data_IF_309703570451
#
_entry.id   IF_309703570451
#
_cell.length_a   1.000
_cell.length_b   1.000
_cell.length_c   1.000
_cell.angle_alpha   90.00
_cell.angle_beta   90.00
_cell.angle_gamma   90.00
#
_symmetry.space_group_name_H-M   'P 1'
#
loop_
_entity.id
_entity.type
_entity.pdbx_description
1 polymer ?
#
# COMPACT_ATOMS: atom_id res chain seq x y z
N UNK A 1 -3.82 28.22 -28.67
CA UNK A 1 -4.03 26.41 -28.44
C UNK A 1 -3.17 25.51 -27.64
N UNK A 2 -3.40 25.42 -26.74
CA UNK A 2 -2.89 24.92 -25.81
C UNK A 2 -3.20 23.37 -25.88
N UNK A 3 -1.99 22.61 -26.17
CA UNK A 3 -2.13 21.29 -26.41
C UNK A 3 -1.51 20.99 -24.63
N UNK A 4 -3.21 19.94 -24.48
CA UNK A 4 -3.48 19.51 -23.40
C UNK A 4 -2.34 18.03 -23.67
N UNK A 5 -1.14 18.22 -23.00
CA UNK A 5 0.13 17.38 -23.06
C UNK A 5 -0.07 16.48 -21.44
N UNK A 6 -0.96 15.15 -21.60
CA UNK A 6 -1.05 14.07 -20.74
C UNK A 6 0.51 14.13 -20.00
N UNK A 7 0.36 14.41 -18.82
CA UNK A 7 1.27 13.77 -17.80
C UNK A 7 0.90 12.62 -16.53
N UNK A 8 0.35 11.53 -16.99
CA UNK A 8 -0.08 10.29 -16.33
C UNK A 8 1.77 10.01 -15.95
N UNK A 9 2.16 10.83 -14.98
CA UNK A 9 3.67 10.37 -13.77
C UNK A 9 3.50 10.48 -12.49
N UNK A 10 2.54 10.44 -12.00
CA UNK A 10 2.56 10.48 -10.93
C UNK A 10 2.27 8.77 -10.00
N UNK A 11 2.08 7.18 -10.93
CA UNK A 11 2.19 6.66 -10.55
C UNK A 11 3.09 5.73 -9.84
N UNK A 12 2.97 5.13 -8.85
CA UNK A 12 4.05 4.07 -8.55
C UNK A 12 5.05 4.42 -7.89
N UNK A 13 5.58 5.68 -7.38
CA UNK A 13 6.99 5.11 -6.28
C UNK A 13 6.04 4.60 -5.06
N UNK A 14 6.69 3.42 -5.06
CA UNK A 14 6.99 2.54 -3.73
C UNK A 14 5.43 1.94 -3.73
N UNK A 15 5.97 0.71 -4.48
CA UNK A 15 5.00 -0.70 -4.29
C UNK A 15 4.71 -1.01 -3.18
N UNK A 16 3.39 -0.59 -3.15
CA UNK A 16 2.08 -0.91 -1.97
C UNK A 16 1.10 -0.11 -1.94
N UNK A 17 1.14 0.25 -3.33
CA UNK A 17 -0.36 0.85 -4.22
C UNK A 17 -0.22 -0.51 -5.23
N UNK A 18 -1.21 -1.48 -4.94
CA UNK A 18 -1.90 -1.54 -6.25
C UNK A 18 -2.35 -0.95 -7.08
N UNK A 19 -1.94 -0.78 -8.44
CA UNK A 19 -2.91 -0.08 -9.49
C UNK A 19 -3.79 0.77 -8.89
N UNK A 20 -3.90 1.83 -8.94
CA UNK A 20 -5.03 2.99 -9.12
C UNK A 20 -5.56 2.66 -10.73
N UNK A 21 -6.44 1.77 -10.65
CA UNK A 21 -7.90 1.57 -11.28
C UNK A 21 -8.59 1.53 -9.88
N UNK A 22 -9.71 2.43 -9.94
CA UNK A 22 -10.78 2.06 -8.83
C UNK A 22 -11.37 1.06 -8.04
N UNK A 23 -10.62 0.15 -8.35
CA UNK A 23 -11.00 -1.21 -7.87
C UNK A 23 -9.78 -2.54 -6.81
N UNK A 24 -8.73 -1.41 -6.63
CA UNK A 24 -7.86 -2.51 -5.96
C UNK A 24 -7.36 -1.24 -4.74
N UNK A 25 -8.32 -1.98 -3.55
CA UNK A 25 -7.28 -1.42 -2.30
C UNK A 25 -6.02 -2.34 -1.45
N UNK A 26 -5.22 -1.17 -1.87
CA UNK A 26 -3.60 -1.43 -1.89
C UNK A 26 -3.48 -2.89 -0.79
N UNK A 27 -2.90 -3.94 -1.12
CA UNK A 27 -1.98 -4.84 -0.52
C UNK A 27 -2.81 -6.18 0.38
N UNK A 28 -3.85 -5.92 1.18
CA UNK A 28 -4.35 -6.37 1.71
C UNK A 28 -5.66 -6.74 1.39
N UNK A 29 -6.26 -6.22 0.22
CA UNK A 29 -7.01 -6.68 -1.15
C UNK A 29 -7.18 -7.40 -1.83
N UNK A 30 -5.36 -7.63 -2.00
CA UNK A 30 -5.04 -9.04 -3.07
C UNK A 30 -4.86 -10.25 -1.94
N UNK A 31 -4.43 -9.62 -0.96
CA UNK A 31 -3.96 -10.79 0.64
C UNK A 31 -5.50 -11.45 0.92
N UNK A 32 -6.34 -10.46 1.08
CA UNK A 32 -7.86 -11.18 1.16
C UNK A 32 -8.19 -12.07 0.29
N UNK A 33 -8.07 -12.20 -1.34
CA UNK A 33 -8.31 -13.10 -2.67
C UNK A 33 -7.49 -14.32 -2.41
N UNK A 34 -6.50 -14.62 -0.67
CA UNK A 34 -6.13 -15.98 -1.05
C UNK A 34 -6.85 -16.46 0.09
N UNK A 35 -8.26 -15.92 0.60
CA UNK A 35 -9.29 -16.22 1.21
C UNK A 35 -10.57 -16.36 0.30
N UNK A 36 -10.56 -16.63 -1.40
CA UNK A 36 -11.47 -16.23 -1.88
C UNK A 36 -11.80 -17.75 -1.80
N UNK A 37 -10.59 -19.00 -1.89
CA UNK A 37 -11.14 -20.57 -1.91
C UNK A 37 -12.22 -20.46 -0.64
N UNK A 38 -12.17 -20.09 0.37
CA UNK A 38 -12.52 -20.16 1.94
C UNK A 38 -13.92 -19.63 1.89
N UNK A 39 -14.13 -18.26 1.59
CA UNK A 39 -15.09 -17.59 2.03
C UNK A 39 -16.40 -17.26 0.86
N UNK A 40 -17.37 -17.43 1.52
CA UNK A 40 -18.68 -17.07 0.54
C UNK A 40 -18.38 -15.75 -0.43
N UNK A 41 -19.08 -14.91 -1.37
CA UNK A 41 -19.36 -14.06 -1.95
C UNK A 41 -19.63 -13.08 -1.18
N UNK A 42 -20.37 -13.61 -0.21
CA UNK A 42 -20.95 -12.42 0.84
C UNK A 42 -19.65 -11.95 1.69
N UNK A 43 -19.21 -13.31 2.41
CA UNK A 43 -18.67 -12.60 3.05
C UNK A 43 -17.28 -11.52 2.59
N UNK A 44 -16.81 -12.40 1.45
CA UNK A 44 -15.74 -11.23 0.69
C UNK A 44 -15.93 -9.98 0.44
N UNK A 45 -17.29 -9.40 0.28
CA UNK A 45 -18.06 -8.52 -0.05
C UNK A 45 -18.13 -7.50 1.45
N UNK A 46 -18.20 -8.41 3.02
CA UNK A 46 -18.00 -7.50 4.19
C UNK A 46 -17.11 -7.78 3.89
N UNK A 47 -16.17 -8.11 4.19
CA UNK A 47 -14.58 -8.07 4.31
C UNK A 47 -13.90 -7.01 3.08
N UNK A 48 -14.06 -6.99 2.21
CA UNK A 48 -13.95 -5.57 1.52
C UNK A 48 -14.72 -4.44 2.05
N UNK A 49 -15.98 -4.43 2.13
CA UNK A 49 -16.56 -2.93 2.94
C UNK A 49 -15.79 -2.60 4.24
N UNK A 50 -15.64 -3.59 4.87
CA UNK A 50 -14.08 -2.88 6.32
C UNK A 50 -13.12 -2.35 5.43
N UNK A 51 -12.63 -3.16 4.33
CA UNK A 51 -10.83 -2.34 3.96
C UNK A 51 -11.30 -0.98 3.14
N UNK A 52 -12.64 -1.25 2.15
CA UNK A 52 -13.27 0.10 1.61
C UNK A 52 -13.27 1.46 2.14
N UNK A 53 -13.68 1.34 3.53
CA UNK A 53 -14.08 2.10 4.28
C UNK A 53 -13.39 3.45 4.15
N UNK A 54 -13.45 5.13 3.45
CA UNK A 54 -12.72 5.77 3.36
C UNK A 54 -12.43 6.48 4.73
N UNK A 55 -13.48 6.28 5.73
CA UNK A 55 -13.44 6.71 7.16
C UNK A 55 -12.80 5.97 8.11
N UNK A 56 -11.99 5.03 7.83
CA UNK A 56 -11.45 4.44 8.85
C UNK A 56 -9.91 4.33 8.37
N UNK A 57 -9.27 4.52 9.94
CA UNK A 57 -8.34 4.43 9.76
C UNK A 57 -7.80 2.88 9.68
N UNK A 58 -6.09 2.88 8.82
CA UNK A 58 -5.40 1.80 8.97
C UNK A 58 -5.38 0.59 10.15
N UNK A 59 -5.46 1.42 11.47
CA UNK A 59 -5.56 0.58 12.20
C UNK A 59 -7.22 0.05 12.71
N UNK A 60 -7.72 0.88 12.34
CA UNK A 60 -9.36 0.41 12.29
C UNK A 60 -9.94 -0.29 11.29
N UNK A 61 -9.38 -0.52 10.53
CA UNK A 61 -9.82 -1.46 9.22
C UNK A 61 -9.03 -2.93 9.69
N UNK A 62 -7.14 -2.83 10.78
CA UNK A 62 -6.82 -3.92 11.04
C UNK A 62 -7.85 -4.79 12.15
N UNK A 63 -8.09 -3.95 12.79
CA UNK A 63 -9.36 -4.30 14.47
C UNK A 63 -10.56 -4.30 14.01
N UNK A 64 -11.41 -3.85 12.47
CA UNK A 64 -12.84 -4.57 12.09
C UNK A 64 -12.66 -5.67 11.58
N UNK A 65 -11.54 -6.23 10.63
CA UNK A 65 -11.25 -7.35 10.12
C UNK A 65 -10.80 -8.50 11.10
N UNK A 66 -10.04 -7.99 11.87
CA UNK A 66 -9.73 -9.38 13.12
C UNK A 66 -11.41 -9.53 14.10
N UNK A 67 -12.10 -8.69 13.82
CA UNK A 67 -13.08 -8.74 14.70
C UNK A 67 -13.94 -9.38 13.97
N UNK A 68 -14.08 -9.01 12.66
CA UNK A 68 -15.34 -10.39 11.47
C UNK A 68 -14.94 -11.44 11.38
N UNK A 69 -13.89 -11.69 11.47
CA UNK A 69 -13.30 -13.06 11.00
C UNK A 69 -13.34 -13.92 12.52
N UNK A 70 -12.88 -13.38 13.85
CA UNK A 70 -13.38 -14.02 15.03
C UNK A 70 -15.16 -14.28 15.18
N UNK A 71 -16.31 -13.20 14.28
CA UNK A 71 -17.15 -13.59 14.79
C UNK A 71 -17.76 -15.29 13.75
N UNK A 72 -16.98 -14.75 12.11
CA UNK A 72 -16.91 -16.09 11.38
C UNK A 72 -16.67 -18.03 12.06
N UNK A 73 -15.97 -17.66 13.34
CA UNK A 73 -14.96 -18.50 14.02
C UNK A 73 -13.88 -19.03 13.39
N UNK A 74 -13.66 -20.27 13.94
CA UNK A 74 -12.17 -20.69 14.17
C UNK A 74 -10.96 -21.01 12.66
N UNK A 75 -11.89 -21.74 11.90
CA UNK A 75 -10.96 -22.24 10.55
C UNK A 75 -11.01 -20.96 9.77
N UNK A 76 -11.79 -19.95 10.17
CA UNK A 76 -11.93 -18.21 9.26
C UNK A 76 -10.96 -17.72 9.78
N UNK A 77 -10.78 -17.27 10.98
CA UNK A 77 -9.83 -16.54 12.38
C UNK A 77 -8.70 -17.27 11.86
N UNK A 78 -8.12 -18.05 11.66
CA UNK A 78 -6.81 -18.98 11.62
C UNK A 78 -6.31 -18.65 10.12
N UNK A 79 -7.27 -18.72 8.77
CA UNK A 79 -6.71 -18.42 7.72
C UNK A 79 -6.63 -16.30 7.92
N UNK A 80 -7.38 -16.08 8.35
CA UNK A 80 -7.20 -14.46 8.46
C UNK A 80 -5.64 -14.40 8.77
N UNK A 81 -5.18 -14.83 10.19
CA UNK A 81 -4.28 -14.50 10.75
C UNK A 81 -2.92 -14.98 10.22
N UNK A 82 -3.27 -16.29 9.56
CA UNK A 82 -2.34 -16.86 8.51
C UNK A 82 -1.85 -15.73 7.54
N UNK A 83 -2.85 -15.47 6.76
CA UNK A 83 -2.87 -14.18 5.37
C UNK A 83 -2.83 -12.79 6.42
N UNK A 84 -2.53 -12.30 7.38
CA UNK A 84 -1.99 -11.31 8.21
C UNK A 84 -0.85 -11.40 8.09
N UNK A 85 0.11 -12.36 8.83
CA UNK A 85 1.60 -12.86 9.36
C UNK A 85 1.95 -12.87 7.86
N UNK A 86 0.98 -13.17 7.11
CA UNK A 86 1.90 -13.21 5.02
C UNK A 86 2.19 -11.43 4.81
N UNK A 87 1.26 -11.05 5.07
CA UNK A 87 0.97 -9.56 4.38
C UNK A 87 1.94 -8.63 5.43
N UNK A 88 2.28 -9.10 6.56
CA UNK A 88 2.98 -7.86 7.12
C UNK A 88 4.69 -8.71 6.78
N UNK A 89 4.97 -9.80 6.63
CA UNK A 89 6.15 -10.25 6.27
C UNK A 89 6.38 -9.54 4.68
N UNK A 90 5.62 -9.33 3.84
CA UNK A 90 5.75 -9.01 2.09
C UNK A 90 6.04 -7.08 2.57
N UNK A 91 5.41 -6.56 3.85
CA UNK A 91 5.49 -5.47 3.76
C UNK A 91 7.55 -5.24 3.99
N UNK A 92 7.30 -6.04 5.04
CA UNK A 92 9.13 -5.90 6.00
C UNK A 92 10.01 -6.30 4.56
N UNK A 93 10.12 -7.39 3.99
CA UNK A 93 10.97 -7.69 2.68
C UNK A 93 10.21 -6.49 1.71
N UNK A 94 9.37 -5.34 1.54
CA UNK A 94 9.33 -4.76 0.76
C UNK A 94 9.84 -3.44 1.16
N UNK A 95 10.00 -3.20 2.51
CA UNK A 95 10.79 -2.62 3.35
C UNK A 95 12.30 -2.31 2.96
N UNK A 96 12.98 -3.72 3.57
CA UNK A 96 14.31 -4.16 3.25
C UNK A 96 14.04 -3.86 2.02
N UNK A 97 13.89 -4.32 1.29
CA UNK A 97 14.07 -3.71 -0.39
C UNK A 97 14.66 -2.61 -0.78
N UNK A 98 13.53 -1.63 -0.26
CA UNK A 98 13.53 0.08 0.19
C UNK A 98 14.29 0.44 0.54
N UNK A 99 15.19 0.07 1.64
CA UNK A 99 16.36 0.76 2.23
C UNK A 99 17.79 -0.08 1.38
N UNK A 100 17.29 -1.21 1.03
CA UNK A 100 18.40 -1.60 -0.06
C UNK A 100 18.95 -0.55 -1.04
N UNK A 101 17.56 -0.06 -1.97
CA UNK A 101 17.70 0.95 -2.53
C UNK A 101 18.23 2.21 -2.28
N UNK A 102 17.91 2.55 -1.04
CA UNK A 102 17.93 4.19 -0.71
C UNK A 102 19.76 4.54 -0.49
N UNK A 103 20.20 3.19 -0.18
CA UNK A 103 21.91 3.19 0.06
C UNK A 103 22.28 4.05 -1.08
N UNK A 104 21.75 3.62 -2.49
CA UNK A 104 22.50 4.63 -3.63
C UNK A 104 21.95 5.86 -4.37
N UNK A 105 21.04 6.29 -3.30
CA UNK A 105 20.44 7.46 -3.96
C UNK A 105 21.20 9.10 -3.35
N UNK A 106 20.69 9.96 -3.77
CA UNK A 106 21.16 11.26 -3.28
C UNK A 106 20.50 11.42 -2.04
N UNK A 107 20.73 12.57 -1.02
CA UNK A 107 20.16 12.49 0.10
C UNK A 107 18.59 13.54 0.31
N UNK A 108 18.65 13.74 -0.85
CA UNK A 108 17.12 14.54 -1.41
C UNK A 108 16.26 13.41 -1.45
N UNK A 109 16.76 12.44 -2.51
CA UNK A 109 15.57 11.50 -2.64
C UNK A 109 15.58 10.50 -1.41
N UNK A 110 16.78 9.79 -0.50
CA UNK A 110 16.82 9.99 0.62
C UNK A 110 15.87 9.77 1.75
N UNK A 111 15.95 11.07 1.74
CA UNK A 111 14.79 11.95 2.73
C UNK A 111 13.27 11.81 2.77
N UNK A 112 13.43 11.67 1.17
CA UNK A 112 11.89 11.09 0.43
C UNK A 112 11.40 10.07 0.77
N UNK A 113 11.77 9.21 0.58
CA UNK A 113 11.98 7.65 0.99
C UNK A 113 11.52 7.37 2.20
N UNK A 114 12.38 8.48 3.15
CA UNK A 114 12.17 7.72 4.68
C UNK A 114 10.74 8.61 5.05
N UNK A 115 10.93 9.90 4.82
CA UNK A 115 9.14 10.30 4.73
C UNK A 115 7.72 9.35 4.61
N UNK A 116 8.03 8.64 3.43
CA UNK A 116 7.54 8.15 2.39
C UNK A 116 7.26 6.35 3.28
N UNK A 117 7.79 6.22 4.45
CA UNK A 117 8.05 5.05 4.76
C UNK A 117 7.66 4.98 6.62
N UNK A 118 7.95 6.73 6.78
CA UNK A 118 6.96 7.20 8.16
C UNK A 118 5.67 7.13 7.71
N UNK A 119 4.88 7.95 6.49
CA UNK A 119 3.72 7.54 6.92
C UNK A 119 2.96 6.67 6.16
N UNK A 120 3.77 5.82 5.66
CA UNK A 120 3.24 4.40 5.66
C UNK A 120 2.57 3.44 6.71
N UNK A 121 3.96 3.66 7.67
CA UNK A 121 3.89 3.24 9.66
C UNK A 121 2.95 3.67 10.17
N UNK A 122 2.14 5.08 9.52
CA UNK A 122 1.43 5.81 10.59
C UNK A 122 0.26 5.03 10.46
N UNK A 123 -0.35 4.02 11.48
CA UNK A 123 -1.35 3.41 11.85
C UNK A 123 -2.92 3.92 12.07
N UNK A 124 -2.89 5.51 12.20
CA UNK A 124 -3.74 6.31 13.14
C UNK A 124 -4.31 7.20 11.69
N UNK A 125 -3.67 7.03 10.23
CA UNK A 125 -4.37 8.06 9.31
C UNK A 125 -5.63 6.99 8.28
N UNK A 126 -6.18 7.45 7.49
CA UNK A 126 -6.75 6.84 6.18
C UNK A 126 -6.10 6.24 5.29
N UNK A 127 -6.22 5.67 4.19
CA UNK A 127 -5.86 4.86 3.33
C UNK A 127 -5.79 6.39 2.24
N UNK A 128 -6.79 7.02 2.07
CA UNK A 128 -7.19 8.57 1.63
C UNK A 128 -5.68 9.69 1.95
N UNK A 129 -5.66 9.38 3.25
CA UNK A 129 -4.63 10.54 4.07
C UNK A 129 -3.42 10.15 3.15
N UNK A 130 -2.76 8.90 3.69
CA UNK A 130 -1.62 8.06 3.21
C UNK A 130 -1.44 8.78 1.76
N UNK A 131 -2.21 8.47 0.84
CA UNK A 131 -1.85 8.72 -0.68
C UNK A 131 -2.19 9.93 -0.59
N UNK A 132 -2.69 11.27 0.06
CA UNK A 132 -2.65 12.22 -0.23
C UNK A 132 -1.11 12.92 0.43
N UNK A 133 -0.83 12.43 1.56
CA UNK A 133 0.46 12.75 2.31
C UNK A 133 1.64 12.37 1.30
N UNK A 134 1.43 11.11 0.97
CA UNK A 134 2.66 10.41 -0.48
C UNK A 134 2.49 11.70 -1.45
N UNK A 135 1.43 11.75 -2.12
CA UNK A 135 1.42 12.46 -3.31
C UNK A 135 1.81 14.29 -3.14
N UNK A 136 1.46 14.48 -1.99
CA UNK A 136 2.26 16.11 -1.89
C UNK A 136 3.66 16.11 -1.69
N UNK A 137 3.98 14.82 -1.09
CA UNK A 137 5.58 15.09 -0.82
C UNK A 137 6.46 14.52 -2.17
N UNK A 138 5.95 13.89 -3.19
CA UNK A 138 6.12 13.70 -4.06
C UNK A 138 6.45 15.14 -5.08
N UNK A 139 4.98 15.58 -5.32
CA UNK A 139 5.22 16.56 -5.71
C UNK A 139 5.94 17.93 -5.34
N UNK A 140 6.30 17.94 -4.05
CA UNK A 140 7.24 18.67 -3.50
C UNK A 140 8.67 18.63 -4.17
N UNK A 141 9.29 17.23 -4.39
CA UNK A 141 10.67 16.57 -4.70
C UNK A 141 10.71 17.56 -5.69
N UNK A 142 12.49 17.93 -5.96
CA UNK A 142 13.21 18.60 -6.76
C UNK A 142 13.08 18.15 -8.27
N UNK A 143 13.20 17.95 -9.68
CA UNK A 143 13.14 17.29 -10.68
C UNK A 143 14.16 15.77 -10.41
N UNK A 144 15.11 16.43 -10.17
CA UNK A 144 16.62 15.28 -10.58
C UNK A 144 15.84 14.30 -9.01
N UNK A 145 15.65 14.90 -8.25
CA UNK A 145 15.23 13.67 -6.64
C UNK A 145 13.84 12.85 -7.64
N UNK A 146 12.71 13.13 -8.37
CA UNK A 146 12.10 12.54 -9.29
C UNK A 146 12.62 11.73 -10.21
N UNK A 147 13.25 11.93 -10.75
CA UNK A 147 13.92 10.70 -11.66
C UNK A 147 15.10 10.29 -11.33
N UNK A 148 15.33 9.97 -9.91
CA UNK A 148 15.93 9.21 -9.15
C UNK A 148 15.15 8.23 -8.53
N UNK A 149 14.08 8.76 -8.22
CA UNK A 149 12.58 7.92 -7.55
C UNK A 149 11.79 7.09 -8.42
N UNK A 150 11.84 7.52 -9.81
CA UNK A 150 11.45 6.64 -11.36
C UNK A 150 12.38 5.63 -11.42
N UNK A 151 13.62 5.74 -11.33
CA UNK A 151 14.74 4.82 -11.81
C UNK A 151 14.42 3.97 -10.71
N UNK A 152 14.44 4.24 -9.35
CA UNK A 152 14.58 3.59 -8.21
C UNK A 152 13.42 2.24 -8.19
N UNK A 153 12.55 2.84 -8.28
CA UNK A 153 11.27 2.46 -8.62
C UNK A 153 10.85 1.44 -9.90
N UNK A 154 11.47 1.62 -11.25
CA UNK A 154 11.88 0.86 -12.37
C UNK A 154 12.56 -0.72 -11.78
N UNK A 155 13.89 -0.82 -10.81
CA UNK A 155 14.84 -1.17 -10.28
C UNK A 155 14.11 -2.14 -9.69
N UNK A 156 13.06 -1.79 -8.44
CA UNK A 156 11.69 -2.58 -7.78
C UNK A 156 11.34 -3.42 -8.77
N UNK A 157 10.63 -3.04 -9.73
CA UNK A 157 9.51 -3.66 -10.29
C UNK A 157 10.34 -4.36 -11.53
N UNK A 158 11.65 -4.53 -11.60
CA UNK A 158 12.35 -5.55 -12.39
C UNK A 158 12.48 -7.19 -11.17
N UNK A 159 12.51 -6.85 -10.12
CA UNK A 159 12.73 -7.47 -8.99
C UNK A 159 11.93 -8.50 -8.28
N UNK A 160 10.80 -8.26 -9.18
CA UNK A 160 9.45 -8.76 -9.06
C UNK A 160 9.06 -9.44 -10.21
#
# INVERSE_FOLDING_TARGET
MFVNLNFIFVAFVFVLVVSCDNDDYGGLGKSLDQLKGTLSQEQQKQARTIIENPNLTKQEIKDQLKQYFQKLGQPFYSKYQNVSNSFENQIANMTAKAEAIKASLSQPSKSIIDKILSIRKDMSITLAQENAQIKALVQQATPDAKKELEKAESLQQKIW
#
